data_IF_978791439998
#
_entry.id   IF_978791439998
#
_cell.length_a   1.000
_cell.length_b   1.000
_cell.length_c   1.000
_cell.angle_alpha   90.00
_cell.angle_beta   90.00
_cell.angle_gamma   90.00
#
_symmetry.space_group_name_H-M   'P 1'
#
loop_
_entity.id
_entity.type
_entity.pdbx_description
1 polymer ?
#
# COMPACT_ATOMS: atom_id res chain seq x y z
N UNK A 1 -6.59 -32.22 1.57
CA UNK A 1 -6.77 -31.72 0.12
C UNK A 1 -6.06 -32.99 -0.78
N UNK A 2 -7.55 -32.84 -1.82
CA UNK A 2 -7.55 -34.56 -2.74
C UNK A 2 -6.26 -34.90 -3.93
N UNK A 3 -5.33 -33.40 -4.44
CA UNK A 3 -4.64 -33.42 -5.29
C UNK A 3 -2.97 -33.84 -5.08
N UNK A 4 -3.08 -35.10 -4.17
CA UNK A 4 -2.04 -34.97 -3.90
C UNK A 4 -1.18 -36.30 -4.99
N UNK A 5 -2.18 -36.40 -5.80
CA UNK A 5 -1.33 -37.78 -7.24
C UNK A 5 -1.45 -36.31 -8.51
N UNK A 6 -1.12 -35.22 -8.28
CA UNK A 6 -0.70 -34.29 -9.83
C UNK A 6 0.44 -34.12 -9.52
N UNK A 7 1.15 -34.62 -8.51
CA UNK A 7 2.97 -35.15 -8.41
C UNK A 7 2.68 -35.87 -9.68
N UNK A 8 2.36 -37.17 -9.98
CA UNK A 8 2.64 -38.15 -10.69
C UNK A 8 2.46 -37.58 -12.11
N UNK A 9 2.17 -36.31 -12.67
CA UNK A 9 1.98 -35.66 -13.59
C UNK A 9 3.09 -34.32 -13.77
N UNK A 10 2.98 -33.95 -13.04
CA UNK A 10 4.07 -32.61 -13.00
C UNK A 10 5.18 -33.26 -12.05
N UNK A 11 6.38 -32.89 -12.52
CA UNK A 11 7.56 -33.53 -11.54
C UNK A 11 7.70 -32.57 -10.49
N UNK A 12 7.47 -32.32 -9.39
CA UNK A 12 7.78 -31.87 -8.00
C UNK A 12 8.75 -30.55 -8.41
N UNK A 13 10.08 -31.09 -8.06
CA UNK A 13 11.18 -30.08 -8.14
C UNK A 13 11.03 -29.03 -9.55
N UNK A 14 9.85 -29.43 -10.53
CA UNK A 14 9.83 -28.02 -11.64
C UNK A 14 8.37 -27.29 -11.20
N UNK A 15 7.12 -28.06 -10.75
CA UNK A 15 6.22 -27.59 -10.23
C UNK A 15 6.17 -26.34 -9.30
N UNK A 16 6.79 -27.24 -8.52
CA UNK A 16 6.89 -26.27 -7.15
C UNK A 16 7.53 -24.89 -7.38
N UNK A 17 8.51 -24.84 -7.59
CA UNK A 17 9.48 -23.62 -7.92
C UNK A 17 8.91 -22.95 -9.10
N UNK A 18 8.56 -23.49 -10.62
CA UNK A 18 6.98 -22.50 -11.14
C UNK A 18 6.04 -21.80 -10.55
N UNK A 19 5.16 -22.39 -9.74
CA UNK A 19 4.33 -22.38 -9.24
C UNK A 19 4.62 -21.00 -8.32
N UNK A 20 5.51 -21.18 -6.88
CA UNK A 20 6.35 -19.97 -6.39
C UNK A 20 6.59 -18.75 -6.80
N UNK A 21 7.22 -18.84 -8.28
CA UNK A 21 7.85 -17.91 -8.73
C UNK A 21 6.54 -17.23 -9.68
N UNK A 22 5.77 -17.88 -10.12
CA UNK A 22 4.58 -17.21 -11.06
C UNK A 22 3.93 -16.29 -9.80
N UNK A 23 3.78 -16.90 -8.18
CA UNK A 23 3.02 -16.38 -7.46
C UNK A 23 3.88 -15.02 -7.17
N UNK A 24 5.08 -15.05 -7.06
CA UNK A 24 5.94 -13.53 -6.81
C UNK A 24 6.18 -12.84 -7.98
N UNK A 25 6.13 -13.34 -8.69
CA UNK A 25 6.26 -12.15 -10.18
C UNK A 25 4.96 -11.31 -10.19
N UNK A 26 3.94 -11.81 -9.97
CA UNK A 26 2.12 -11.69 -10.37
C UNK A 26 2.17 -10.68 -8.91
N UNK A 27 2.78 -11.30 -8.04
CA UNK A 27 2.38 -10.18 -6.47
C UNK A 27 3.92 -8.86 -6.95
N UNK A 28 4.58 -9.00 -7.69
CA UNK A 28 5.56 -7.95 -8.17
C UNK A 28 4.81 -6.97 -8.87
N UNK A 29 4.02 -7.58 -10.15
CA UNK A 29 3.56 -6.73 -11.06
C UNK A 29 2.23 -6.49 -10.80
N UNK A 30 1.58 -6.68 -9.78
CA UNK A 30 0.40 -5.77 -9.12
C UNK A 30 0.94 -4.67 -8.59
N UNK A 31 2.10 -4.85 -7.82
CA UNK A 31 2.71 -3.62 -6.69
C UNK A 31 3.58 -2.83 -7.94
N UNK A 32 3.79 -2.73 -8.97
CA UNK A 32 4.01 -1.85 -9.70
C UNK A 32 3.22 -1.60 -10.51
N UNK A 33 2.10 -1.89 -11.31
CA UNK A 33 1.24 -1.49 -11.46
C UNK A 33 0.21 -0.65 -10.52
N UNK A 34 0.30 -0.83 -9.11
CA UNK A 34 -0.26 0.15 -8.09
C UNK A 34 0.71 1.38 -7.87
N UNK A 35 2.24 1.42 -8.17
CA UNK A 35 2.78 2.73 -8.00
C UNK A 35 2.55 3.25 -9.49
N UNK A 36 2.36 2.51 -10.54
CA UNK A 36 2.77 3.49 -11.94
C UNK A 36 1.42 4.28 -12.00
N UNK A 37 0.14 3.63 -11.67
CA UNK A 37 -1.03 3.69 -11.91
C UNK A 37 -1.68 4.79 -11.53
N UNK A 38 -1.73 4.61 -9.46
CA UNK A 38 -2.01 5.48 -8.51
C UNK A 38 -1.29 6.72 -8.01
N UNK A 39 -1.71 7.45 -7.79
CA UNK A 39 -1.21 9.40 -7.76
C UNK A 39 -0.49 9.27 -5.72
N UNK A 40 -1.70 8.52 -5.20
CA UNK A 40 -1.20 8.74 -3.82
C UNK A 40 -0.20 7.80 -3.54
N UNK A 41 0.23 6.70 -4.51
CA UNK A 41 1.30 5.42 -3.87
C UNK A 41 2.66 6.30 -3.94
N UNK A 42 2.62 6.96 -5.05
CA UNK A 42 3.86 7.98 -5.74
C UNK A 42 4.26 8.97 -4.95
N UNK A 43 2.97 9.71 -4.11
CA UNK A 43 3.16 10.60 -3.03
C UNK A 43 3.01 10.19 -1.51
N UNK A 44 3.48 8.82 -1.42
CA UNK A 44 3.36 7.96 -0.23
C UNK A 44 5.19 7.97 -0.33
N UNK A 45 5.73 7.44 -1.82
CA UNK A 45 7.00 6.73 -1.62
C UNK A 45 7.91 8.14 -1.89
N UNK A 46 7.57 9.26 -2.05
CA UNK A 46 7.86 10.61 -2.26
C UNK A 46 8.35 11.28 -1.37
N UNK A 47 7.77 10.93 0.07
CA UNK A 47 8.04 10.96 1.48
C UNK A 47 8.25 12.85 1.86
N UNK A 48 7.23 12.89 2.02
CA UNK A 48 6.83 13.96 2.89
C UNK A 48 7.60 15.48 1.81
N UNK A 49 7.40 15.39 0.53
CA UNK A 49 7.93 16.66 -0.63
C UNK A 49 6.61 17.23 -0.43
N UNK A 50 5.32 16.80 -0.48
CA UNK A 50 4.33 17.59 -0.44
C UNK A 50 3.53 17.73 0.73
N UNK A 51 4.24 17.45 2.10
CA UNK A 51 3.79 17.88 3.17
C UNK A 51 3.51 19.69 3.41
N UNK A 52 2.74 20.33 2.87
CA UNK A 52 2.77 21.43 3.33
C UNK A 52 2.46 21.28 4.99
N UNK A 53 3.22 22.33 5.56
CA UNK A 53 2.88 22.63 7.03
C UNK A 53 2.07 22.20 7.98
N UNK A 54 1.75 21.51 8.66
CA UNK A 54 0.25 20.93 9.74
C UNK A 54 -0.04 22.97 10.00
N UNK A 55 -1.10 23.23 9.28
CA UNK A 55 -1.40 24.84 9.69
C UNK A 55 -1.51 24.38 11.31
N UNK A 56 -1.45 25.35 11.78
CA UNK A 56 -1.30 25.68 13.43
C UNK A 56 -2.86 25.57 13.20
N UNK A 57 -3.00 24.48 14.65
CA UNK A 57 -4.70 24.91 14.49
C UNK A 57 -4.92 26.37 15.47
N UNK A 58 -5.56 27.66 14.68
CA UNK A 58 -5.49 28.63 15.54
C UNK A 58 -6.18 27.99 16.94
N UNK A 59 -5.89 28.65 18.17
CA UNK A 59 -6.27 28.28 18.87
C UNK A 59 -7.73 29.11 18.45
N UNK A 60 -8.97 29.04 19.34
CA UNK A 60 -10.38 29.68 19.11
C UNK A 60 -10.30 30.68 19.98
N UNK A 61 -10.01 31.71 19.21
CA UNK A 61 -9.49 33.34 19.57
C UNK A 61 -10.47 33.34 20.89
N UNK A 62 -10.07 33.90 22.30
CA UNK A 62 -10.63 33.86 23.50
C UNK A 62 -11.79 34.70 23.23
N UNK A 63 -13.06 34.73 23.67
CA UNK A 63 -14.22 35.26 23.41
C UNK A 63 -14.14 36.30 23.86
N UNK A 64 -14.29 37.87 23.13
CA UNK A 64 -14.36 39.18 23.71
C UNK A 64 -15.02 39.01 25.43
N UNK A 65 -14.22 39.85 26.16
CA UNK A 65 -14.80 39.22 27.77
C UNK A 65 -16.20 40.27 27.44
N UNK A 66 -17.64 40.07 27.74
CA UNK A 66 -18.52 40.30 28.19
C UNK A 66 -18.84 40.73 29.83
N UNK A 67 -18.57 42.38 30.08
CA UNK A 67 -18.82 42.31 31.29
C UNK A 67 -18.88 43.91 30.48
N UNK A 68 -20.63 44.81 30.69
CA UNK A 68 -20.75 44.58 31.78
C UNK A 68 -22.54 44.50 31.96
N UNK A 69 -23.54 44.62 32.70
CA UNK A 69 -24.52 45.54 33.62
C UNK A 69 -24.57 45.28 35.10
#
# INVERSE_FOLDING_TARGET
>A
MIYGKMWTVVRPQLGIPLFLTAVAVSSFAVHLALVTNTPWLKAYYNGAANRAAPAAVAAPAAAPAEAPK
#
